data_IF_397169320506
#
_entry.id   IF_397169320506
#
_cell.length_a   1.000
_cell.length_b   1.000
_cell.length_c   1.000
_cell.angle_alpha   90.00
_cell.angle_beta   90.00
_cell.angle_gamma   90.00
#
_symmetry.space_group_name_H-M   'P 1'
#
loop_
_entity.id
_entity.type
_entity.pdbx_description
1 polymer ?
#
# COMPACT_ATOMS: atom_id res chain seq x y z
N UNK A 1 -39.60 0.09 -43.00
CA UNK A 1 -39.80 1.02 -41.79
C UNK A 1 -39.16 1.55 -41.21
N UNK A 2 -39.18 2.81 -41.35
CA UNK A 2 -38.82 4.08 -40.07
C UNK A 2 -37.84 3.36 -39.15
N UNK A 3 -36.74 4.39 -38.78
CA UNK A 3 -35.96 5.89 -39.15
C UNK A 3 -34.70 5.51 -38.30
N UNK A 4 -33.58 5.52 -38.72
CA UNK A 4 -32.41 6.63 -38.10
C UNK A 4 -32.57 7.85 -37.39
N UNK A 5 -31.22 7.68 -36.94
CA UNK A 5 -30.48 9.10 -36.70
C UNK A 5 -29.26 8.39 -35.81
N UNK A 6 -27.73 8.35 -35.98
CA UNK A 6 -26.79 9.47 -36.03
C UNK A 6 -26.49 10.62 -35.17
N UNK A 7 -24.88 10.47 -35.29
CA UNK A 7 -24.08 11.82 -34.84
C UNK A 7 -23.86 12.02 -33.30
N UNK A 8 -22.74 12.38 -32.59
CA UNK A 8 -21.70 13.04 -32.95
C UNK A 8 -20.93 13.83 -32.43
N UNK A 9 -19.78 13.73 -31.30
CA UNK A 9 -18.77 14.79 -30.89
C UNK A 9 -19.25 16.13 -30.44
N UNK A 10 -18.10 15.96 -29.43
CA UNK A 10 -16.91 17.14 -28.83
C UNK A 10 -17.67 18.52 -28.10
N UNK A 11 -17.03 18.43 -27.24
CA UNK A 11 -16.03 19.97 -26.58
C UNK A 11 -17.10 21.37 -26.00
N UNK A 12 -16.83 21.58 -25.09
CA UNK A 12 -16.09 22.87 -24.52
C UNK A 12 -17.03 23.74 -23.71
N UNK A 13 -16.69 24.58 -22.83
CA UNK A 13 -17.22 25.45 -21.66
C UNK A 13 -16.71 25.71 -20.48
N UNK A 14 -15.47 26.47 -20.51
CA UNK A 14 -15.27 26.82 -19.01
C UNK A 14 -16.01 28.40 -18.69
N UNK A 15 -16.65 29.04 -17.52
CA UNK A 15 -16.89 29.98 -16.75
C UNK A 15 -15.99 30.02 -15.08
N UNK A 16 -15.06 30.58 -14.79
CA UNK A 16 -15.27 32.12 -14.32
C UNK A 16 -15.40 32.71 -13.14
N UNK A 17 -14.55 32.62 -12.23
CA UNK A 17 -14.71 33.43 -10.98
C UNK A 17 -14.23 35.63 -11.16
N UNK A 18 -15.11 36.40 -10.84
CA UNK A 18 -14.73 37.73 -10.48
C UNK A 18 -14.87 37.94 -9.09
N UNK A 19 -14.27 39.13 -8.94
CA UNK A 19 -13.18 39.42 -7.84
C UNK A 19 -14.22 40.55 -7.22
N UNK A 20 -13.90 41.16 -6.09
CA UNK A 20 -13.79 42.85 -5.85
C UNK A 20 -14.74 42.77 -4.45
N UNK A 21 -14.46 43.41 -3.05
CA UNK A 21 -13.60 44.65 -2.65
C UNK A 21 -14.71 45.30 -2.10
N UNK A 22 -14.18 45.85 -0.78
CA UNK A 22 -14.17 46.94 -0.39
C UNK A 22 -15.83 47.78 0.27
N UNK A 23 -15.66 48.42 1.53
CA UNK A 23 -16.96 48.82 2.17
C UNK A 23 -16.35 49.44 3.68
N UNK A 24 -16.03 50.24 4.07
CA UNK A 24 -15.70 51.04 5.13
C UNK A 24 -16.82 51.60 6.03
N UNK A 25 -16.66 51.85 7.12
CA UNK A 25 -17.82 53.07 7.56
C UNK A 25 -18.40 52.05 9.06
N UNK A 26 -18.41 52.22 10.49
CA UNK A 26 -18.78 53.57 10.91
C UNK A 26 -18.33 53.44 12.27
N UNK A 27 -17.57 54.73 13.33
CA UNK A 27 -17.96 54.61 15.12
C UNK A 27 -19.31 54.74 14.67
N UNK A 28 -19.68 54.74 15.95
CA UNK A 28 -20.66 55.65 16.77
C UNK A 28 -20.77 55.31 18.16
N UNK A 29 -20.46 56.38 19.23
CA UNK A 29 -20.50 56.39 20.54
C UNK A 29 -21.92 56.74 21.25
N UNK A 30 -22.98 56.15 22.12
CA UNK A 30 -23.73 56.58 22.72
C UNK A 30 -23.64 56.33 24.27
N UNK A 31 -23.77 57.17 24.82
CA UNK A 31 -23.75 57.01 26.68
C UNK A 31 -24.79 57.39 27.13
N UNK A 32 -25.43 56.75 28.45
CA UNK A 32 -26.57 57.30 29.19
C UNK A 32 -26.27 55.82 30.36
N UNK A 33 -26.06 56.01 31.70
CA UNK A 33 -26.67 56.58 32.64
C UNK A 33 -27.67 55.78 33.69
N UNK A 34 -26.83 55.87 34.46
CA UNK A 34 -27.97 54.82 35.55
C UNK A 34 -28.65 55.13 36.18
N UNK A 35 -29.59 54.19 36.43
CA UNK A 35 -30.90 54.88 37.17
C UNK A 35 -31.12 53.22 38.07
N UNK A 36 -31.19 53.71 39.50
CA UNK A 36 -31.40 52.89 40.49
C UNK A 36 -32.87 52.53 40.82
N UNK A 37 -33.24 51.42 40.93
CA UNK A 37 -34.53 51.36 41.15
C UNK A 37 -34.50 49.69 41.91
N UNK A 38 -34.85 49.54 43.58
CA UNK A 38 -35.17 48.40 44.05
C UNK A 38 -35.76 47.58 43.53
N UNK A 39 -35.50 45.93 43.29
CA UNK A 39 -36.59 45.05 42.98
C UNK A 39 -35.80 44.04 44.09
N UNK A 40 -36.80 43.92 45.06
CA UNK A 40 -37.12 41.98 45.45
C UNK A 40 -36.14 40.95 45.21
N UNK A 41 -35.34 40.44 45.82
CA UNK A 41 -34.25 38.95 45.94
C UNK A 41 -35.09 38.04 46.24
N UNK A 42 -36.23 37.53 45.44
CA UNK A 42 -36.95 36.49 45.67
C UNK A 42 -36.09 34.80 45.30
N UNK A 43 -35.84 34.21 46.46
CA UNK A 43 -34.74 33.51 46.60
C UNK A 43 -35.21 32.35 45.91
N UNK A 44 -34.04 31.96 44.62
CA UNK A 44 -33.70 31.24 43.64
C UNK A 44 -33.76 29.82 44.45
N UNK A 45 -34.78 28.51 44.53
CA UNK A 45 -34.53 27.28 44.67
C UNK A 45 -33.98 26.63 44.15
N UNK A 46 -32.33 26.13 45.15
CA UNK A 46 -31.55 25.02 44.19
C UNK A 46 -32.40 24.10 43.30
N UNK A 47 -31.89 24.17 42.33
CA UNK A 47 -32.08 22.51 41.43
C UNK A 47 -31.17 21.45 42.00
N UNK A 48 -31.39 20.56 42.11
CA UNK A 48 -30.58 19.36 42.76
C UNK A 48 -29.48 18.98 41.20
N UNK A 49 -28.84 19.79 41.16
CA UNK A 49 -27.90 19.20 40.01
C UNK A 49 -27.04 17.55 40.39
N UNK A 50 -27.71 16.98 40.16
CA UNK A 50 -27.31 15.84 39.42
C UNK A 50 -27.05 15.50 38.10
N UNK A 51 -25.69 16.21 38.26
CA UNK A 51 -24.93 15.98 36.81
C UNK A 51 -24.57 14.19 36.54
N UNK A 52 -25.36 14.32 35.60
CA UNK A 52 -25.05 12.62 35.06
C UNK A 52 -23.47 12.37 35.83
N UNK A 53 -23.79 11.20 36.25
CA UNK A 53 -22.40 10.32 36.48
C UNK A 53 -21.36 9.90 35.10
N UNK A 54 -20.16 11.01 34.60
CA UNK A 54 -19.77 9.96 33.54
C UNK A 54 -19.59 8.88 33.70
N UNK A 55 -19.75 7.89 33.19
CA UNK A 55 -19.48 6.76 32.55
C UNK A 55 -17.87 6.34 33.07
N UNK A 56 -16.97 5.84 33.55
CA UNK A 56 -15.78 5.78 33.53
C UNK A 56 -15.36 5.69 31.89
N UNK A 57 -14.61 6.28 31.41
CA UNK A 57 -14.21 6.71 30.48
C UNK A 57 -13.62 4.86 29.86
N UNK A 58 -14.29 4.18 29.19
CA UNK A 58 -13.95 2.92 28.39
C UNK A 58 -12.56 2.59 28.98
N UNK A 59 -12.00 1.79 29.56
CA UNK A 59 -10.78 1.79 29.22
C UNK A 59 -9.95 1.39 28.37
N UNK A 60 -8.93 2.47 27.83
CA UNK A 60 -8.30 2.15 26.68
C UNK A 60 -7.67 0.58 26.19
N UNK A 61 -8.09 -0.21 25.84
CA UNK A 61 -7.58 -1.43 25.25
C UNK A 61 -6.50 -1.23 24.23
N UNK A 62 -5.91 -2.68 24.52
CA UNK A 62 -5.07 -2.66 23.00
C UNK A 62 -5.79 -2.81 21.64
N UNK A 63 -6.75 -3.92 21.68
CA UNK A 63 -7.76 -4.16 20.82
C UNK A 63 -8.17 -2.58 19.91
N UNK A 64 -8.42 -1.66 20.53
CA UNK A 64 -9.10 -0.59 20.59
C UNK A 64 -8.34 0.33 20.16
N UNK A 65 -6.32 0.34 20.69
CA UNK A 65 -5.37 0.87 19.99
C UNK A 65 -5.06 0.97 18.71
N UNK A 66 -5.32 -0.56 18.87
CA UNK A 66 -4.93 -1.46 17.47
C UNK A 66 -6.12 -1.30 15.96
N UNK A 67 -7.48 -1.11 16.33
CA UNK A 67 -8.78 -0.39 15.79
C UNK A 67 -8.26 0.62 14.85
N UNK A 68 -7.51 1.67 15.87
CA UNK A 68 -7.41 2.96 15.81
C UNK A 68 -6.25 2.74 14.49
N UNK A 69 -5.15 2.36 14.83
CA UNK A 69 -3.92 2.30 14.18
C UNK A 69 -4.50 1.79 12.44
N UNK A 70 -5.13 0.66 12.86
CA UNK A 70 -5.80 0.14 10.93
C UNK A 70 -6.14 1.24 10.62
N UNK A 71 -7.24 1.74 10.90
CA UNK A 71 -7.90 3.04 10.33
C UNK A 71 -7.79 4.55 9.86
N UNK A 72 -5.94 4.58 10.44
CA UNK A 72 -5.28 5.34 10.67
C UNK A 72 -4.42 5.92 8.97
N UNK A 73 -5.67 7.35 8.84
CA UNK A 73 -5.33 7.86 6.91
C UNK A 73 -4.02 7.83 7.50
N UNK A 74 -2.69 8.10 8.22
CA UNK A 74 -1.68 8.82 7.79
C UNK A 74 -0.29 7.75 9.11
N UNK A 75 0.99 7.42 8.01
CA UNK A 75 1.98 6.91 9.10
C UNK A 75 2.07 7.31 10.47
N UNK A 76 1.59 8.60 10.47
CA UNK A 76 2.00 9.29 12.08
C UNK A 76 1.22 9.00 12.98
N UNK A 77 -0.37 8.87 12.53
CA UNK A 77 -1.08 8.54 13.33
C UNK A 77 -0.93 7.01 13.79
N UNK A 78 -0.68 6.48 12.44
CA UNK A 78 -0.74 4.96 12.51
C UNK A 78 0.22 4.48 13.53
N UNK A 79 1.71 5.10 13.32
CA UNK A 79 2.32 4.92 14.45
C UNK A 79 2.16 5.19 15.93
N UNK A 80 1.34 6.51 16.03
CA UNK A 80 0.96 6.68 17.24
C UNK A 80 0.32 5.88 18.08
N UNK A 81 -1.19 5.07 17.18
CA UNK A 81 -1.46 4.14 17.79
C UNK A 81 -1.08 3.20 18.49
N UNK A 82 -0.31 2.16 17.29
CA UNK A 82 0.66 1.21 17.36
C UNK A 82 1.52 1.12 18.98
N UNK A 83 2.22 2.77 18.98
CA UNK A 83 2.91 2.62 20.48
C UNK A 83 2.28 2.80 21.31
N UNK A 84 1.32 3.39 21.29
CA UNK A 84 0.26 3.65 22.60
C UNK A 84 -0.53 2.08 22.94
N UNK A 85 -1.03 1.36 21.84
CA UNK A 85 -1.41 0.19 22.05
C UNK A 85 -0.03 -0.31 22.84
N UNK A 86 0.91 -0.74 22.19
CA UNK A 86 1.84 -1.51 22.61
C UNK A 86 2.53 -0.95 24.03
N UNK A 87 2.25 0.67 24.23
CA UNK A 87 2.80 0.69 25.76
C UNK A 87 1.61 0.56 27.33
N UNK A 88 0.73 -0.03 26.79
CA UNK A 88 -0.61 0.06 27.87
C UNK A 88 0.12 -1.16 28.85
N UNK A 89 -0.35 -0.90 29.77
CA UNK A 89 0.17 -2.08 31.23
C UNK A 89 -1.19 -3.38 31.00
N UNK A 90 -0.62 -3.87 31.06
CA UNK A 90 -2.21 -5.29 30.92
C UNK A 90 -1.38 -6.01 30.18
N UNK A 91 -1.86 -7.47 30.92
CA UNK A 91 -1.64 -8.71 29.31
C UNK A 91 -2.07 -8.30 28.23
N UNK A 92 -1.18 -8.22 27.23
CA UNK A 92 -1.29 -8.25 25.74
C UNK A 92 -1.23 -9.59 25.13
N UNK A 93 -2.38 -9.90 24.70
CA UNK A 93 -2.01 -11.14 23.66
C UNK A 93 -0.99 -11.41 22.04
N UNK A 94 -0.27 -12.01 21.89
CA UNK A 94 0.22 -12.47 21.37
C UNK A 94 0.30 -11.99 19.71
N UNK A 95 -1.34 -11.97 19.63
CA UNK A 95 -1.09 -11.66 18.03
C UNK A 95 -1.57 -10.30 18.45
N UNK A 96 -2.42 -9.72 18.88
CA UNK A 96 -2.65 -8.34 18.88
C UNK A 96 -1.43 -7.64 19.23
N UNK A 97 -0.17 -8.11 19.68
CA UNK A 97 1.39 -7.31 19.70
C UNK A 97 1.62 -7.61 18.19
N UNK A 98 1.48 -8.83 17.82
CA UNK A 98 2.28 -8.80 16.66
C UNK A 98 1.65 -7.92 15.31
N UNK A 99 0.15 -8.10 15.55
CA UNK A 99 -0.48 -6.87 14.73
C UNK A 99 0.16 -5.42 15.26
N UNK A 100 0.16 -5.17 16.15
CA UNK A 100 0.49 -3.80 16.70
C UNK A 100 1.42 -3.48 15.91
N UNK A 101 2.72 -4.22 15.54
CA UNK A 101 3.65 -3.94 15.35
C UNK A 101 3.99 -3.64 14.05
N UNK A 102 3.37 -5.07 13.24
CA UNK A 102 2.44 -4.51 12.11
C UNK A 102 2.62 -3.43 11.35
N UNK A 103 1.24 -2.64 12.43
CA UNK A 103 1.23 -1.35 12.11
C UNK A 103 2.23 -0.11 12.04
N UNK A 104 2.90 -0.67 13.43
CA UNK A 104 4.43 -0.33 13.64
C UNK A 104 5.22 -0.13 12.24
N UNK A 105 5.44 -1.24 11.61
CA UNK A 105 6.57 -1.42 10.73
C UNK A 105 6.06 -1.10 9.11
N UNK A 106 4.69 -0.62 9.29
CA UNK A 106 4.57 -0.41 8.40
C UNK A 106 4.01 1.25 7.91
N UNK A 107 4.24 1.81 9.32
CA UNK A 107 4.70 3.22 9.43
C UNK A 107 6.02 3.62 8.86
N UNK A 108 6.74 2.66 9.85
CA UNK A 108 7.91 3.49 9.69
C UNK A 108 8.76 2.84 8.07
N UNK A 109 8.36 1.98 7.54
CA UNK A 109 8.29 1.32 6.17
C UNK A 109 7.93 2.48 5.14
N UNK A 110 6.99 3.11 5.14
CA UNK A 110 6.32 4.54 4.38
C UNK A 110 6.89 5.59 4.61
N UNK A 111 7.31 5.62 5.98
CA UNK A 111 8.41 6.94 6.24
C UNK A 111 9.67 7.27 5.54
N UNK A 112 10.04 5.95 5.13
CA UNK A 112 11.28 5.74 4.82
C UNK A 112 12.40 5.39 5.57
N UNK A 113 12.13 4.64 7.51
CA UNK A 113 12.77 4.61 8.33
C UNK A 113 13.11 3.23 8.20
N UNK A 114 13.85 2.62 7.41
CA UNK A 114 13.86 1.10 7.48
C UNK A 114 14.77 0.09 7.81
N UNK A 115 15.68 0.81 8.76
CA UNK A 115 16.68 0.26 9.84
C UNK A 115 15.47 -0.17 10.84
N UNK A 116 14.39 1.22 11.46
CA UNK A 116 13.70 0.61 12.25
C UNK A 116 12.38 -0.65 11.97
N UNK A 117 11.90 0.05 10.74
CA UNK A 117 11.29 -1.14 10.29
C UNK A 117 11.61 -2.32 9.92
N UNK A 118 12.67 -3.17 9.64
CA UNK A 118 13.64 -3.91 10.06
C UNK A 118 13.49 -4.63 11.52
N UNK A 119 14.18 -3.55 12.34
CA UNK A 119 14.01 -3.61 13.92
C UNK A 119 12.80 -4.26 14.54
N UNK A 120 11.58 -3.64 13.95
CA UNK A 120 10.11 -3.83 14.46
C UNK A 120 9.74 -5.23 13.83
N UNK A 121 10.04 -5.90 12.60
CA UNK A 121 9.95 -6.93 11.64
C UNK A 121 10.32 -7.94 12.46
N UNK A 122 11.77 -7.55 13.19
CA UNK A 122 11.82 -8.98 14.22
C UNK A 122 11.97 -8.63 15.37
N UNK A 123 11.21 -7.73 16.31
CA UNK A 123 10.48 -7.66 16.88
C UNK A 123 8.98 -8.96 16.73
N UNK A 124 8.44 -8.93 16.12
CA UNK A 124 7.29 -9.66 15.43
C UNK A 124 7.59 -11.18 15.41
N UNK A 125 8.66 -11.25 14.61
CA UNK A 125 9.62 -12.72 15.27
C UNK A 125 9.53 -13.27 16.06
N UNK A 126 9.59 -12.48 16.61
CA UNK A 126 9.90 -13.44 18.77
C UNK A 126 8.44 -13.55 19.10
N UNK A 127 7.77 -12.88 18.45
CA UNK A 127 6.12 -13.58 18.83
C UNK A 127 5.27 -15.27 18.54
N UNK A 128 6.69 -15.01 17.61
CA UNK A 128 6.31 -16.42 17.10
C UNK A 128 4.73 -17.13 16.75
N UNK A 129 3.97 -16.10 16.58
CA UNK A 129 2.60 -15.87 15.16
C UNK A 129 3.00 -15.12 14.68
N UNK A 130 1.87 -15.29 13.42
CA UNK A 130 2.14 -14.91 11.75
C UNK A 130 3.88 -14.57 11.29
N UNK A 131 4.62 -15.66 11.36
CA UNK A 131 5.78 -16.22 11.56
C UNK A 131 6.07 -15.41 9.46
N UNK A 132 5.17 -15.97 9.10
CA UNK A 132 5.43 -16.25 7.89
C UNK A 132 5.12 -14.46 6.98
N UNK A 133 4.45 -13.68 8.11
CA UNK A 133 3.81 -12.13 7.54
C UNK A 133 5.29 -11.75 7.97
N UNK A 134 5.46 -11.44 9.33
CA UNK A 134 6.78 -10.98 10.22
C UNK A 134 7.96 -11.27 9.39
N UNK A 135 8.46 -11.98 8.45
CA UNK A 135 9.59 -12.81 7.88
C UNK A 135 9.32 -11.90 6.25
N UNK A 136 8.25 -12.01 5.66
CA UNK A 136 7.90 -11.10 4.41
C UNK A 136 8.27 -9.30 4.91
N UNK A 137 7.91 -8.45 5.86
CA UNK A 137 8.62 -7.20 6.37
C UNK A 137 9.54 -7.18 7.02
N UNK A 138 10.39 -8.59 7.46
CA UNK A 138 11.56 -8.25 7.19
C UNK A 138 12.39 -8.63 6.13
N UNK A 139 12.06 -9.11 5.16
CA UNK A 139 12.46 -9.02 4.19
C UNK A 139 12.52 -7.52 2.91
N UNK A 140 11.34 -7.33 3.21
CA UNK A 140 11.37 -6.24 2.52
C UNK A 140 12.11 -5.09 3.07
N UNK A 141 12.01 -4.82 3.95
CA UNK A 141 12.91 -3.91 4.99
C UNK A 141 14.48 -4.05 4.68
N UNK A 142 14.96 -5.44 4.52
CA UNK A 142 16.52 -5.86 4.09
C UNK A 142 16.22 -5.18 2.67
N UNK A 143 15.56 -5.62 2.27
CA UNK A 143 15.78 -5.31 0.44
C UNK A 143 15.73 -3.85 0.42
N UNK A 144 14.56 -2.09 0.81
CA UNK A 144 14.61 -1.53 0.96
C UNK A 144 16.13 -0.66 1.71
N UNK A 145 16.90 -1.17 2.41
CA UNK A 145 18.10 -1.44 2.95
C UNK A 145 19.58 -1.92 2.11
N UNK A 146 19.36 -2.44 1.12
CA UNK A 146 20.31 -3.16 -0.14
C UNK A 146 20.84 -4.42 0.19
N UNK A 147 20.14 -4.84 1.49
CA UNK A 147 20.68 -6.07 2.01
C UNK A 147 19.66 -6.98 1.25
N UNK A 148 20.14 -7.73 0.36
CA UNK A 148 19.43 -8.61 -0.72
C UNK A 148 19.74 -9.81 0.09
N UNK A 149 20.77 -10.29 0.37
CA UNK A 149 20.97 -11.52 1.24
C UNK A 149 20.10 -11.60 2.35
N UNK A 150 20.14 -11.15 3.20
CA UNK A 150 19.37 -10.94 4.54
C UNK A 150 17.67 -10.82 4.09
N UNK A 151 17.51 -10.32 2.83
CA UNK A 151 16.27 -10.30 2.60
C UNK A 151 15.28 -11.77 2.00
N UNK A 152 16.73 -12.67 1.14
CA UNK A 152 16.53 -14.15 0.65
C UNK A 152 16.13 -14.36 2.05
N UNK A 153 16.97 -14.35 2.72
CA UNK A 153 17.11 -15.16 4.01
C UNK A 153 15.57 -15.27 4.61
N UNK A 154 15.06 -14.43 4.96
CA UNK A 154 13.60 -14.22 5.70
C UNK A 154 12.59 -14.58 4.34
N UNK A 155 12.78 -14.75 2.82
CA UNK A 155 11.90 -15.06 2.28
C UNK A 155 11.61 -16.34 1.70
N UNK A 156 12.95 -17.23 2.11
CA UNK A 156 13.29 -18.37 2.21
C UNK A 156 12.43 -19.12 3.38
N UNK A 157 12.59 -18.35 4.87
CA UNK A 157 12.21 -19.10 6.31
C UNK A 157 10.26 -18.57 5.51
N UNK A 158 9.84 -17.79 5.28
CA UNK A 158 8.36 -17.30 5.05
C UNK A 158 7.95 -18.32 3.88
N UNK A 159 8.22 -18.92 2.88
CA UNK A 159 8.00 -19.75 2.08
C UNK A 159 8.15 -21.53 2.64
N UNK A 160 8.72 -21.29 3.73
CA UNK A 160 8.90 -23.09 4.49
C UNK A 160 7.90 -23.15 5.61
N UNK A 161 7.34 -21.70 6.50
CA UNK A 161 6.87 -21.45 7.75
C UNK A 161 5.30 -21.20 6.85
N UNK A 162 4.93 -20.65 6.31
CA UNK A 162 3.87 -19.81 5.88
C UNK A 162 2.50 -21.13 5.94
N UNK A 163 1.32 -20.69 5.60
CA UNK A 163 0.15 -21.68 5.14
C UNK A 163 0.54 -21.89 3.93
N UNK A 164 0.05 -23.12 3.55
CA UNK A 164 0.33 -23.59 2.04
C UNK A 164 -0.72 -22.75 1.18
N UNK A 165 -1.44 -21.60 1.32
CA UNK A 165 -2.24 -20.75 0.46
C UNK A 165 -1.46 -19.75 -0.36
N UNK A 166 -0.51 -19.64 1.03
CA UNK A 166 0.39 -18.31 0.96
C UNK A 166 1.85 -18.48 0.35
N UNK A 167 2.18 -20.24 0.27
CA UNK A 167 3.25 -20.73 -0.17
C UNK A 167 3.68 -20.17 -1.84
N UNK A 168 3.14 -19.72 -2.98
CA UNK A 168 3.43 -19.86 -3.93
C UNK A 168 3.74 -18.07 -4.09
N UNK A 169 3.19 -17.36 -3.23
CA UNK A 169 3.18 -15.86 -3.00
C UNK A 169 4.93 -15.46 -2.39
N UNK A 170 5.07 -16.28 -1.77
CA UNK A 170 6.32 -16.29 -0.87
C UNK A 170 7.64 -17.04 -1.97
N UNK A 171 6.98 -17.84 -2.31
CA UNK A 171 8.17 -18.29 -3.49
C UNK A 171 8.70 -17.61 -4.70
N UNK A 172 7.28 -16.63 -5.26
CA UNK A 172 7.09 -15.49 -6.07
C UNK A 172 7.67 -14.37 -6.01
N UNK A 173 7.70 -13.92 -4.26
CA UNK A 173 8.61 -12.52 -3.62
C UNK A 173 9.85 -12.98 -4.22
N UNK A 174 10.47 -14.04 -3.35
CA UNK A 174 11.50 -14.57 -3.60
C UNK A 174 12.37 -14.44 -4.87
N UNK A 175 11.62 -15.11 -5.76
CA UNK A 175 12.04 -14.99 -7.55
C UNK A 175 12.34 -13.50 -7.87
N UNK A 176 11.06 -12.53 -7.71
CA UNK A 176 11.14 -10.84 -7.86
C UNK A 176 12.46 -10.52 -6.98
N UNK A 177 12.95 -10.87 -5.72
CA UNK A 177 14.09 -10.18 -5.52
C UNK A 177 15.46 -10.64 -6.13
N UNK A 178 15.53 -12.35 -6.57
CA UNK A 178 16.74 -12.71 -7.22
C UNK A 178 16.80 -11.98 -8.63
N UNK A 179 15.46 -11.92 -9.50
CA UNK A 179 15.74 -10.89 -10.52
C UNK A 179 16.06 -9.71 -10.53
N UNK A 180 15.35 -9.15 -9.71
CA UNK A 180 15.66 -7.15 -9.67
C UNK A 180 17.86 -7.75 -9.44
N UNK A 181 17.71 -8.58 -8.02
CA UNK A 181 19.38 -8.36 -7.84
C UNK A 181 20.10 -9.18 -9.43
N UNK A 182 19.32 -9.79 -10.27
CA UNK A 182 19.99 -10.30 -11.38
C UNK A 182 20.45 -11.36 -10.85
N UNK A 183 20.49 -11.97 -10.30
CA UNK A 183 20.56 -13.44 -10.04
C UNK A 183 19.46 -14.77 -10.64
N UNK A 184 19.98 -14.91 -11.62
CA UNK A 184 18.65 -15.69 -12.75
C UNK A 184 18.44 -16.68 -12.52
N UNK A 185 19.66 -17.70 -12.74
CA UNK A 185 19.39 -19.34 -11.73
C UNK A 185 18.44 -19.71 -10.44
N UNK A 186 18.40 -18.52 -9.14
CA UNK A 186 17.65 -18.34 -8.65
C UNK A 186 16.44 -18.13 -8.44
N UNK A 187 16.24 -17.09 -9.45
CA UNK A 187 14.98 -16.58 -9.44
C UNK A 187 13.88 -17.33 -10.41
N UNK A 188 14.52 -18.21 -11.40
CA UNK A 188 13.92 -18.99 -12.39
C UNK A 188 13.84 -20.28 -11.32
N UNK A 189 14.71 -20.91 -10.42
CA UNK A 189 14.34 -21.79 -9.32
C UNK A 189 13.32 -21.62 -8.03
N UNK A 190 13.34 -20.06 -7.67
CA UNK A 190 11.88 -20.26 -6.95
C UNK A 190 10.86 -19.64 -7.74
N UNK A 191 10.57 -19.20 -9.17
CA UNK A 191 9.70 -18.70 -10.03
C UNK A 191 9.07 -20.21 -10.58
N UNK A 192 9.50 -21.28 -10.70
CA UNK A 192 9.18 -22.18 -10.95
C UNK A 192 8.26 -22.96 -9.74
N UNK A 193 8.94 -22.95 -8.68
CA UNK A 193 8.38 -23.19 -7.20
C UNK A 193 6.76 -22.66 -7.34
N UNK A 194 7.23 -21.06 -7.82
CA UNK A 194 5.83 -20.38 -7.41
C UNK A 194 5.07 -21.01 -8.30
N UNK A 195 5.24 -21.38 -9.69
CA UNK A 195 4.32 -21.45 -10.81
C UNK A 195 3.82 -22.88 -10.55
N UNK A 196 4.57 -23.64 -9.57
CA UNK A 196 3.78 -25.47 -9.40
C UNK A 196 3.20 -25.22 -8.12
N UNK A 197 2.81 -24.59 -7.41
CA UNK A 197 2.52 -24.14 -5.95
C UNK A 197 0.94 -22.95 -6.35
N UNK A 198 1.41 -22.17 -7.19
CA UNK A 198 0.42 -21.24 -8.06
C UNK A 198 -0.95 -21.92 -8.20
N UNK A 199 -2.46 -21.86 -7.95
CA UNK A 199 -3.52 -21.88 -8.39
C UNK A 199 -3.85 -20.93 -9.50
N UNK A 200 -4.61 -20.14 -8.43
CA UNK A 200 -5.11 -19.23 -9.02
C UNK A 200 -4.37 -17.58 -9.63
N UNK A 201 -2.92 -17.53 -9.69
CA UNK A 201 -1.95 -17.10 -9.99
C UNK A 201 -1.15 -17.68 -11.05
N UNK A 202 -1.27 -18.61 -11.03
CA UNK A 202 -0.45 -19.44 -11.97
C UNK A 202 0.10 -18.78 -13.35
N UNK A 203 -0.89 -17.92 -13.95
CA UNK A 203 -0.37 -17.43 -14.94
C UNK A 203 0.82 -16.19 -14.64
N UNK A 204 0.39 -15.43 -14.03
CA UNK A 204 1.43 -14.51 -13.49
C UNK A 204 2.35 -14.86 -13.05
N UNK A 205 2.91 -16.11 -12.10
CA UNK A 205 4.08 -16.70 -11.60
C UNK A 205 5.04 -17.49 -13.07
N UNK A 206 3.85 -17.93 -14.21
CA UNK A 206 4.80 -18.35 -15.05
C UNK A 206 5.26 -17.00 -16.08
N UNK A 207 4.54 -16.27 -16.17
CA UNK A 207 4.82 -14.91 -16.81
C UNK A 207 6.00 -14.33 -16.14
N UNK A 208 5.95 -14.27 -15.09
CA UNK A 208 7.36 -13.77 -14.20
C UNK A 208 8.47 -14.27 -14.42
N UNK A 209 8.47 -16.16 -14.36
CA UNK A 209 9.24 -17.07 -15.16
C UNK A 209 9.79 -16.43 -16.60
N UNK A 210 8.73 -16.59 -17.28
CA UNK A 210 9.24 -16.17 -18.61
C UNK A 210 9.89 -14.98 -18.82
N UNK A 211 9.72 -14.04 -18.01
CA UNK A 211 11.04 -12.74 -18.66
C UNK A 211 12.23 -12.82 -17.94
N UNK A 212 12.14 -13.56 -16.71
CA UNK A 212 13.31 -13.98 -16.37
C UNK A 212 14.57 -14.95 -17.19
N UNK A 213 13.27 -15.79 -17.77
CA UNK A 213 14.24 -16.68 -18.98
C UNK A 213 14.42 -16.15 -20.09
N UNK A 214 13.94 -15.21 -20.48
CA UNK A 214 14.39 -14.07 -21.65
C UNK A 214 15.13 -13.26 -21.13
N UNK A 215 15.27 -12.60 -20.44
CA UNK A 215 16.74 -11.88 -19.74
C UNK A 215 17.75 -12.70 -19.53
N UNK A 216 18.12 -13.82 -19.18
CA UNK A 216 18.90 -14.95 -19.39
C UNK A 216 19.01 -15.46 -20.58
N UNK A 217 18.50 -15.20 -21.89
CA UNK A 217 18.88 -15.66 -23.05
C UNK A 217 18.12 -16.48 -23.47
N UNK A 218 17.15 -17.22 -22.60
CA UNK A 218 16.96 -18.37 -23.25
C UNK A 218 15.52 -18.03 -23.47
N UNK A 219 14.99 -18.89 -24.90
CA UNK A 219 13.92 -19.03 -25.71
C UNK A 219 13.21 -19.07 -24.88
N UNK A 220 11.42 -18.96 -24.65
CA UNK A 220 10.30 -19.11 -24.11
C UNK A 220 9.21 -19.13 -25.52
N UNK A 221 9.31 -20.88 -25.43
CA UNK A 221 8.10 -20.92 -26.44
C UNK A 221 6.21 -20.44 -25.88
N UNK A 222 5.79 -20.47 -27.11
CA UNK A 222 4.33 -19.57 -26.56
C UNK A 222 4.36 -18.41 -25.58
N UNK A 223 5.25 -17.47 -25.78
CA UNK A 223 4.94 -16.81 -25.26
C UNK A 223 4.32 -15.64 -25.82
N UNK A 224 3.45 -15.32 -26.73
CA UNK A 224 2.31 -14.47 -26.95
C UNK A 224 1.27 -15.14 -26.56
N UNK A 225 1.22 -16.64 -26.40
CA UNK A 225 0.23 -17.61 -25.66
C UNK A 225 -0.20 -17.36 -23.96
N UNK A 226 1.15 -16.74 -23.58
CA UNK A 226 1.36 -16.49 -22.29
C UNK A 226 0.80 -15.40 -21.74
N UNK A 227 1.16 -14.65 -22.88
CA UNK A 227 0.67 -12.84 -22.66
C UNK A 227 -1.07 -12.96 -22.56
N UNK A 228 -1.25 -13.54 -23.47
CA UNK A 228 -3.34 -13.49 -24.04
C UNK A 228 -3.55 -13.96 -22.62
N UNK A 229 -3.23 -15.41 -22.00
CA UNK A 229 -3.72 -15.61 -21.07
C UNK A 229 -3.23 -14.83 -19.13
N UNK A 230 -2.50 -14.31 -19.25
CA UNK A 230 -2.24 -13.87 -18.13
C UNK A 230 -2.99 -12.31 -17.97
N UNK A 231 -3.26 -11.81 -19.65
CA UNK A 231 -4.33 -10.25 -19.81
C UNK A 231 -5.55 -10.62 -19.16
N UNK A 232 -6.03 -12.07 -19.77
CA UNK A 232 -7.79 -12.56 -19.27
C UNK A 232 -8.23 -12.85 -18.29
N UNK A 233 -7.12 -12.65 -16.62
CA UNK A 233 -7.36 -13.12 -15.43
C UNK A 233 -6.76 -11.62 -14.84
N UNK A 234 -7.12 -12.18 -13.46
CA UNK A 234 -6.93 -10.40 -12.78
C UNK A 234 -6.18 -10.26 -11.93
N UNK A 235 -4.87 -11.28 -12.77
CA UNK A 235 -3.55 -11.51 -11.88
C UNK A 235 -2.87 -10.62 -13.33
N UNK A 236 -3.35 -10.49 -14.23
CA UNK A 236 -2.50 -9.27 -14.66
C UNK A 236 -2.66 -7.81 -15.09
N UNK A 237 -3.44 -7.49 -14.00
CA UNK A 237 -3.84 -6.03 -13.36
C UNK A 237 -2.75 -5.80 -12.18
N UNK A 238 -2.97 -4.48 -12.09
CA UNK A 238 -1.76 -4.28 -11.48
C UNK A 238 -0.26 -5.01 -11.22
N UNK A 239 0.56 -5.47 -10.44
CA UNK A 239 1.92 -6.11 -10.77
C UNK A 239 1.46 -7.05 -11.71
N UNK A 240 0.50 -7.44 -12.82
CA UNK A 240 1.00 -8.59 -13.88
C UNK A 240 0.83 -7.45 -14.98
N UNK A 241 0.71 -5.64 -14.90
CA UNK A 241 0.99 -5.07 -16.50
C UNK A 241 2.57 -4.73 -16.38
N UNK A 242 3.56 -5.06 -15.13
CA UNK A 242 4.64 -5.15 -15.28
C UNK A 242 5.19 -6.48 -16.31
N UNK A 243 4.68 -7.26 -15.76
CA UNK A 243 5.20 -8.73 -16.27
C UNK A 243 4.66 -8.83 -18.01
N UNK A 244 3.23 -8.67 -18.13
CA UNK A 244 2.71 -8.17 -19.41
C UNK A 244 3.52 -7.44 -19.80
N UNK A 245 4.00 -6.42 -19.76
CA UNK A 245 4.85 -5.51 -20.45
C UNK A 245 6.22 -5.61 -20.89
N UNK A 246 6.80 -6.26 -19.92
CA UNK A 246 8.40 -6.97 -19.92
C UNK A 246 7.86 -8.35 -21.13
N UNK A 247 7.27 -9.32 -20.72
CA UNK A 247 7.22 -10.13 -22.07
C UNK A 247 6.70 -9.70 -23.24
N UNK A 248 5.52 -8.50 -23.58
CA UNK A 248 5.45 -7.99 -24.52
C UNK A 248 6.48 -7.56 -25.11
N UNK A 249 7.98 -7.07 -24.31
CA UNK A 249 8.90 -6.08 -25.02
C UNK A 249 9.79 -7.91 -26.05
N UNK A 250 9.91 -8.81 -25.00
CA UNK A 250 10.74 -9.99 -25.64
C UNK A 250 10.25 -10.54 -27.00
N UNK A 251 8.46 -10.38 -26.68
CA UNK A 251 7.87 -10.91 -27.96
C UNK A 251 7.88 -9.63 -29.03
N UNK A 252 8.27 -8.67 -28.54
CA UNK A 252 8.26 -7.70 -29.97
C UNK A 252 6.76 -6.91 -30.07
N UNK A 253 5.90 -7.10 -29.29
CA UNK A 253 4.35 -6.28 -29.24
C UNK A 253 4.58 -4.76 -28.60
N UNK A 254 5.46 -3.95 -29.37
CA UNK A 254 6.16 -2.92 -28.55
C UNK A 254 4.73 -1.99 -27.81
N UNK A 255 4.10 -2.05 -28.98
CA UNK A 255 2.50 -1.11 -28.27
C UNK A 255 1.76 -1.54 -27.03
N UNK A 256 2.11 -2.88 -26.82
CA UNK A 256 1.38 -3.38 -25.90
C UNK A 256 2.53 -3.21 -24.79
N UNK A 257 3.57 -3.87 -25.22
CA UNK A 257 4.62 -3.47 -24.05
C UNK A 257 4.64 -1.70 -23.51
N UNK A 258 4.85 -1.02 -24.28
CA UNK A 258 4.03 0.36 -24.22
C UNK A 258 2.88 0.61 -23.11
N UNK A 259 1.98 0.28 -23.66
CA UNK A 259 0.53 0.50 -23.02
C UNK A 259 0.66 -0.48 -21.41
N UNK A 260 1.23 -1.52 -21.51
CA UNK A 260 1.14 -2.41 -20.20
C UNK A 260 2.43 -1.39 -18.89
N UNK A 261 3.75 -1.35 -19.28
CA UNK A 261 4.36 -0.44 -18.80
C UNK A 261 4.30 0.70 -17.77
N UNK A 262 3.38 1.82 -19.05
CA UNK A 262 2.67 3.21 -18.24
C UNK A 262 2.13 2.93 -17.70
N UNK A 263 0.56 1.89 -18.32
CA UNK A 263 -0.40 1.69 -16.70
C UNK A 263 0.25 1.22 -15.68
N UNK A 264 1.58 0.46 -15.69
CA UNK A 264 1.87 -0.35 -14.60
C UNK A 264 2.90 0.92 -13.70
N UNK A 265 3.49 1.90 -14.22
CA UNK A 265 4.52 3.10 -13.71
C UNK A 265 3.43 3.63 -13.31
N UNK A 266 2.47 4.49 -14.03
CA UNK A 266 1.41 5.25 -13.34
C UNK A 266 0.61 5.07 -11.83
N UNK A 267 0.27 3.75 -12.40
CA UNK A 267 -0.44 3.39 -11.22
C UNK A 267 0.12 3.30 -9.39
N UNK A 268 1.50 2.62 -9.90
CA UNK A 268 2.52 2.44 -9.15
C UNK A 268 3.06 3.53 -8.12
N UNK A 269 3.32 4.65 -9.13
CA UNK A 269 3.37 5.99 -8.83
C UNK A 269 2.65 6.94 -8.23
N UNK A 270 1.14 6.83 -8.58
CA UNK A 270 0.07 7.90 -8.15
C UNK A 270 -0.39 7.61 -6.73
N UNK A 271 -0.38 6.07 -6.41
CA UNK A 271 -0.69 5.58 -5.53
C UNK A 271 -0.30 5.64 -4.10
N UNK A 272 -0.52 4.81 -3.61
CA UNK A 272 0.12 4.99 -1.93
C UNK A 272 1.55 4.69 -1.68
N UNK A 273 2.13 5.36 -1.26
CA UNK A 273 3.61 5.76 -1.21
C UNK A 273 4.34 4.87 -0.81
N UNK A 274 3.54 3.60 0.13
CA UNK A 274 4.22 1.80 0.18
C UNK A 274 4.40 1.41 -0.91
N UNK A 275 3.52 1.43 -1.80
CA UNK A 275 3.77 0.26 -3.05
C UNK A 275 4.81 1.33 -3.94
N UNK A 276 4.79 2.21 -3.93
CA UNK A 276 6.43 3.11 -5.13
C UNK A 276 7.04 2.29 -4.13
N UNK A 277 7.67 2.82 -3.18
CA UNK A 277 8.99 2.14 -2.29
C UNK A 277 9.32 0.51 -2.42
N UNK A 278 7.62 -0.59 -2.27
CA UNK A 278 7.86 -1.26 -2.79
C UNK A 278 8.15 -2.09 -3.85
N UNK A 279 7.83 -0.82 -4.86
CA UNK A 279 8.02 -1.68 -6.72
C UNK A 279 9.16 -1.19 -7.25
N UNK A 280 9.99 0.06 -6.22
CA UNK A 280 11.05 0.78 -6.81
C UNK A 280 11.68 0.28 -8.33
N UNK A 281 12.34 -1.05 -7.58
CA UNK A 281 12.82 -1.85 -8.62
C UNK A 281 12.27 -2.32 -9.81
N UNK A 282 11.16 -2.78 -10.01
CA UNK A 282 10.00 -2.69 -10.80
C UNK A 282 9.69 -1.67 -11.87
N UNK A 283 9.49 -0.38 -11.10
CA UNK A 283 9.54 0.52 -11.69
C UNK A 283 10.66 1.37 -12.48
N UNK A 284 11.65 0.81 -11.91
CA UNK A 284 12.88 1.74 -12.94
C UNK A 284 13.27 0.90 -14.03
N UNK A 285 12.95 -0.81 -13.63
CA UNK A 285 12.79 -1.37 -15.01
C UNK A 285 11.97 -1.17 -15.50
N UNK A 286 10.86 -1.35 -15.27
CA UNK A 286 9.69 -0.51 -16.24
C UNK A 286 9.88 0.45 -16.89
N UNK A 287 10.56 1.61 -16.56
CA UNK A 287 11.15 2.51 -17.52
C UNK A 287 12.32 2.72 -18.25
N UNK A 288 13.32 1.75 -17.90
CA UNK A 288 14.39 1.21 -18.91
C UNK A 288 14.03 0.81 -20.03
N UNK A 289 12.86 -0.31 -19.62
CA UNK A 289 12.02 -0.92 -20.85
C UNK A 289 11.68 0.30 -21.88
N UNK A 290 10.65 0.68 -20.94
CA UNK A 290 10.14 2.02 -21.90
C UNK A 290 11.36 2.69 -22.84
N UNK A 291 12.40 3.25 -22.16
CA UNK A 291 13.35 4.41 -22.64
C UNK A 291 13.93 3.35 -23.93
N UNK A 292 13.87 1.98 -24.27
CA UNK A 292 14.21 1.13 -24.98
C UNK A 292 13.39 0.69 -25.97
N UNK A 293 12.42 1.01 -25.94
CA UNK A 293 11.19 0.62 -27.40
C UNK A 293 11.94 1.88 -28.23
N UNK A 294 11.07 1.45 -29.73
CA UNK A 294 11.21 2.53 -30.69
C UNK A 294 10.38 3.08 -30.73
N UNK A 295 10.64 4.37 -31.36
CA UNK A 295 10.28 5.18 -31.25
C UNK A 295 8.88 4.85 -32.31
N UNK A 296 8.36 5.66 -32.54
CA UNK A 296 6.61 6.02 -33.13
C UNK A 296 7.54 6.80 -33.99
#
# INVERSE_FOLDING_TARGET
>A
MRKASEHGDSVGGARSVPTGSGGARRRTKASASAVDSGGEKVPRKKRPSVAPRRTPAAALTAEEMLRRALGAATPRSRALWARRGLSLRGPLDRTTQAMLLRQLYLAYFETRRFERAAEVAEQALSLGVLSDVAHQDAARAKQALGDIDGAVGHLRLAARTGPASRRAFHWWTLGSVYHLARRYDDAIGALTRAARWGTRDKPLYQGHLAVVQCEAGMTVEGLGALIDRLAEVPAGQGYGRFVLGQMAYFDRRWDEARNYLEAFVQRSTSGRVAVAIALGGEIEAARRTLDSLPKR
#
